data_IF_599417309513
#
_entry.id   IF_599417309513
#
_cell.length_a   1.000
_cell.length_b   1.000
_cell.length_c   1.000
_cell.angle_alpha   90.00
_cell.angle_beta   90.00
_cell.angle_gamma   90.00
#
_symmetry.space_group_name_H-M   'P 1'
#
loop_
_entity.id
_entity.type
_entity.pdbx_description
1 polymer ?
#
# COMPACT_ATOMS: atom_id res chain seq x y z
N UNK A 1 24.19 16.54 13.15
CA UNK A 1 24.59 15.71 13.62
C UNK A 1 23.78 14.78 13.13
N UNK A 2 23.21 13.68 11.91
CA UNK A 2 21.89 13.59 11.82
C UNK A 2 20.74 12.30 12.88
N UNK A 3 21.23 11.82 13.58
CA UNK A 3 20.57 11.78 14.79
C UNK A 3 19.62 12.72 15.68
N UNK A 4 20.39 14.15 15.67
CA UNK A 4 19.72 15.37 16.36
C UNK A 4 18.96 15.57 15.40
N UNK A 5 19.05 15.54 14.01
CA UNK A 5 18.06 16.34 13.07
C UNK A 5 16.81 14.98 13.15
N UNK A 6 17.09 14.01 12.56
CA UNK A 6 15.56 13.02 13.06
C UNK A 6 14.91 13.23 14.29
N UNK A 7 15.19 13.50 15.35
CA UNK A 7 15.34 13.39 16.90
C UNK A 7 14.23 14.71 16.26
N UNK A 8 14.92 15.84 16.19
CA UNK A 8 14.33 17.29 15.83
C UNK A 8 12.92 17.37 15.06
N UNK A 9 13.21 16.71 14.33
CA UNK A 9 11.77 16.14 12.99
C UNK A 9 11.00 15.26 13.35
N UNK A 10 11.37 14.04 14.19
CA UNK A 10 10.09 13.08 14.97
C UNK A 10 9.16 14.05 15.78
N UNK A 11 10.56 15.17 16.76
CA UNK A 11 9.88 15.74 17.97
C UNK A 11 7.92 16.64 17.31
N UNK A 12 9.31 17.17 16.80
CA UNK A 12 7.76 18.48 15.42
C UNK A 12 6.39 17.80 15.14
N UNK A 13 6.78 16.52 14.18
CA UNK A 13 5.52 15.97 13.70
C UNK A 13 4.98 15.21 14.42
N UNK A 14 5.33 15.03 15.95
CA UNK A 14 4.48 14.22 16.65
C UNK A 14 4.68 12.65 16.50
N UNK A 15 6.01 12.05 15.58
CA UNK A 15 6.51 10.86 15.63
C UNK A 15 6.93 10.49 16.09
N UNK A 16 7.03 8.98 16.58
CA UNK A 16 8.18 7.98 17.20
C UNK A 16 9.32 8.19 16.82
N UNK A 17 10.33 8.12 17.45
CA UNK A 17 11.66 7.64 16.53
C UNK A 17 11.78 6.06 15.92
N UNK A 18 11.82 6.17 14.69
CA UNK A 18 12.43 4.69 14.35
C UNK A 18 13.12 4.08 14.87
N UNK A 19 13.25 2.81 14.67
CA UNK A 19 13.94 1.69 15.54
C UNK A 19 15.35 1.38 15.11
N UNK A 20 15.25 1.88 13.32
CA UNK A 20 16.40 1.55 13.12
C UNK A 20 16.46 2.79 12.11
N UNK A 21 17.93 3.41 11.40
CA UNK A 21 18.20 3.97 10.60
C UNK A 21 18.90 3.54 9.69
N UNK A 22 18.64 3.55 8.20
CA UNK A 22 19.60 2.41 7.22
C UNK A 22 20.13 4.15 6.35
N UNK A 23 21.38 3.23 5.96
CA UNK A 23 21.77 4.37 4.95
C UNK A 23 22.00 3.68 3.44
N UNK A 24 21.12 4.18 2.13
CA UNK A 24 21.87 3.89 0.97
C UNK A 24 22.09 4.10 -0.07
N UNK A 25 22.88 4.14 -1.41
CA UNK A 25 23.11 5.03 -1.99
C UNK A 25 22.50 5.51 -2.54
N UNK A 26 21.05 5.21 -2.72
CA UNK A 26 19.87 5.82 -3.22
C UNK A 26 19.67 7.48 -3.12
N UNK A 27 19.03 7.75 -4.12
CA UNK A 27 18.72 9.54 -4.15
C UNK A 27 17.33 9.69 -3.61
N UNK A 28 16.50 8.87 -2.52
CA UNK A 28 15.19 8.96 -1.64
C UNK A 28 15.51 8.55 -0.43
N UNK A 29 14.50 9.26 0.36
CA UNK A 29 14.17 8.45 1.56
C UNK A 29 12.77 7.77 1.84
N UNK A 30 12.56 6.56 2.39
CA UNK A 30 11.22 6.13 2.98
C UNK A 30 11.26 5.96 4.28
N UNK A 31 10.42 5.17 4.29
CA UNK A 31 9.88 4.71 5.76
C UNK A 31 8.79 3.24 5.58
N UNK A 32 9.52 2.50 6.25
CA UNK A 32 8.88 0.91 6.18
C UNK A 32 8.89 0.31 7.34
N UNK A 33 7.90 -0.71 7.37
CA UNK A 33 7.98 -1.65 8.36
C UNK A 33 8.28 -2.32 8.13
N UNK A 34 9.23 -3.47 9.14
CA UNK A 34 9.00 -4.91 9.00
C UNK A 34 8.07 -5.77 9.00
N UNK A 35 8.03 -6.18 7.62
CA UNK A 35 6.92 -6.58 7.08
C UNK A 35 6.82 -8.46 7.56
N UNK A 36 5.59 -8.68 8.30
CA UNK A 36 5.90 -9.90 9.01
C UNK A 36 3.90 -10.34 8.74
N UNK A 37 3.47 -11.64 8.31
CA UNK A 37 1.82 -11.57 8.41
C UNK A 37 1.28 -10.93 9.88
N UNK A 38 1.97 -11.31 10.76
CA UNK A 38 1.80 -10.83 11.98
C UNK A 38 1.43 -9.25 12.22
N UNK A 39 2.19 -8.34 11.16
CA UNK A 39 2.18 -7.00 10.92
C UNK A 39 1.01 -6.29 11.32
N UNK A 40 -0.63 -6.90 10.57
CA UNK A 40 -1.49 -6.68 10.91
C UNK A 40 -2.09 -6.64 11.79
N UNK A 41 -1.76 -6.93 12.78
CA UNK A 41 -2.68 -7.52 14.69
C UNK A 41 -1.60 -6.12 15.23
N UNK A 42 -0.36 -6.38 15.30
CA UNK A 42 0.29 -6.19 16.08
C UNK A 42 1.11 -4.88 15.80
N UNK A 43 1.13 -3.74 16.68
CA UNK A 43 1.70 -2.23 16.74
C UNK A 43 3.50 -2.78 16.12
N UNK A 44 3.68 -2.00 14.87
CA UNK A 44 4.80 -2.92 14.12
C UNK A 44 5.93 -1.33 14.13
N UNK A 45 7.17 -1.87 14.61
CA UNK A 45 8.04 -0.72 14.96
C UNK A 45 8.86 -0.47 13.71
N UNK A 46 8.96 0.82 13.60
CA UNK A 46 9.12 1.84 12.02
C UNK A 46 10.62 1.93 11.98
N UNK A 47 11.16 1.75 10.26
CA UNK A 47 12.86 2.32 10.31
C UNK A 47 12.52 2.95 9.36
N UNK A 48 13.32 4.21 9.30
CA UNK A 48 13.91 5.13 8.11
C UNK A 48 14.73 4.44 7.23
N UNK A 49 15.03 4.68 5.99
CA UNK A 49 15.79 4.16 4.92
C UNK A 49 16.19 5.87 4.45
N UNK A 50 17.52 6.47 4.41
CA UNK A 50 17.61 7.59 3.86
C UNK A 50 18.92 7.01 2.81
N UNK A 51 18.93 7.56 1.68
CA UNK A 51 19.49 7.93 0.63
C UNK A 51 20.94 8.62 0.93
N UNK A 52 22.27 8.41 0.23
CA UNK A 52 23.30 9.22 0.83
C UNK A 52 23.36 10.37 -0.31
N UNK A 53 23.12 9.93 -1.56
CA UNK A 53 22.06 10.79 -2.59
C UNK A 53 21.71 11.99 -2.49
N UNK A 54 20.94 11.76 -1.66
CA UNK A 54 20.44 13.22 -1.09
C UNK A 54 20.90 14.27 -0.75
N UNK A 55 22.27 13.92 0.18
CA UNK A 55 23.19 15.04 0.82
C UNK A 55 23.74 15.74 -0.20
N UNK A 56 24.07 14.61 -1.31
CA UNK A 56 24.74 15.49 -2.68
C UNK A 56 24.05 16.77 -2.93
N UNK A 57 22.83 16.87 -3.36
CA UNK A 57 22.40 17.60 -4.38
C UNK A 57 20.99 18.30 -3.48
N UNK A 58 20.74 18.40 -2.45
CA UNK A 58 20.09 18.94 -1.37
C UNK A 58 20.72 19.84 -0.16
N UNK A 59 20.17 20.71 0.36
CA UNK A 59 20.33 21.33 1.63
C UNK A 59 19.68 20.78 2.65
N UNK A 60 20.68 20.91 3.87
CA UNK A 60 19.97 19.93 5.23
C UNK A 60 18.35 20.65 5.55
N UNK A 61 18.13 21.97 5.01
CA UNK A 61 16.84 22.33 5.38
C UNK A 61 15.59 21.13 3.96
N UNK A 62 16.38 21.21 3.10
CA UNK A 62 15.21 20.70 2.60
C UNK A 62 15.21 18.74 2.85
N UNK A 63 16.29 18.36 3.28
CA UNK A 63 16.96 17.48 4.09
C UNK A 63 15.48 17.09 4.79
N UNK A 64 15.52 17.65 6.10
CA UNK A 64 14.49 18.02 7.24
C UNK A 64 13.24 17.88 6.33
N UNK A 65 12.67 18.18 5.75
CA UNK A 65 11.65 18.66 4.78
C UNK A 65 11.71 17.07 4.44
N UNK A 66 11.99 16.64 3.70
CA UNK A 66 11.40 15.30 3.35
C UNK A 66 11.32 13.92 4.53
N UNK A 67 12.53 14.38 5.39
CA UNK A 67 11.98 13.40 6.66
C UNK A 67 10.67 13.59 7.31
N UNK A 68 10.76 14.98 6.98
CA UNK A 68 9.09 15.22 8.02
C UNK A 68 7.97 14.86 7.12
N UNK A 69 8.37 15.19 5.67
CA UNK A 69 7.07 14.25 4.48
C UNK A 69 7.13 13.04 5.35
N UNK A 70 7.81 12.21 5.07
CA UNK A 70 7.73 10.51 5.42
C UNK A 70 7.56 10.64 6.80
N UNK A 71 7.57 11.27 7.51
CA UNK A 71 7.49 10.89 9.11
C UNK A 71 5.57 11.61 9.11
N UNK A 72 5.22 12.78 8.53
CA UNK A 72 4.11 12.70 7.93
C UNK A 72 3.11 11.59 7.66
N UNK A 73 3.57 10.22 6.72
CA UNK A 73 2.76 9.73 6.69
C UNK A 73 3.12 8.70 7.93
N UNK A 74 3.79 8.40 8.90
CA UNK A 74 3.85 8.05 9.77
C UNK A 74 2.81 8.15 11.01
N UNK A 75 2.22 9.77 11.41
CA UNK A 75 1.92 10.34 12.23
C UNK A 75 0.26 9.79 11.92
N UNK A 76 -0.21 9.76 10.82
CA UNK A 76 -1.66 9.17 10.21
C UNK A 76 -1.94 8.06 10.33
N UNK A 77 -2.87 7.23 10.46
CA UNK A 77 -3.58 6.07 10.86
C UNK A 77 -3.60 5.71 8.95
N UNK A 78 -3.63 6.53 8.30
CA UNK A 78 -3.81 6.84 7.47
C UNK A 78 -2.94 5.34 6.47
N UNK A 79 -1.35 4.98 6.63
CA UNK A 79 -0.62 3.81 6.17
C UNK A 79 -1.45 2.96 6.43
N UNK A 80 -2.32 2.48 7.83
CA UNK A 80 -3.23 1.59 7.84
C UNK A 80 -3.98 1.48 6.81
N UNK A 81 -4.54 2.42 6.52
CA UNK A 81 -6.07 2.35 5.50
C UNK A 81 -5.40 2.06 4.13
N UNK A 82 -4.28 2.50 3.77
CA UNK A 82 -3.81 2.43 2.58
C UNK A 82 -2.97 1.28 2.73
N UNK A 83 -2.32 0.22 3.27
CA UNK A 83 -2.39 -1.22 3.11
C UNK A 83 -3.56 -1.79 3.06
N UNK A 84 -4.15 -1.90 4.35
CA UNK A 84 -5.57 -2.41 3.95
C UNK A 84 -6.08 -2.26 2.45
N UNK A 85 -6.06 -1.31 1.60
CA UNK A 85 -7.05 -0.81 0.91
C UNK A 85 -5.68 -1.56 -0.57
N UNK A 86 -4.80 -1.41 -0.40
CA UNK A 86 -3.64 -2.08 -1.36
C UNK A 86 -3.69 -3.31 -1.31
N UNK A 87 -3.80 -4.22 -0.14
CA UNK A 87 -4.10 -5.74 -0.13
C UNK A 87 -5.60 -6.20 -0.57
N UNK A 88 -6.96 -5.28 -0.49
CA UNK A 88 -8.10 -5.49 -1.14
C UNK A 88 -7.91 -5.88 -2.02
N UNK A 89 -6.92 -4.35 -3.26
CA UNK A 89 -7.29 -4.00 -4.16
C UNK A 89 -6.68 -5.21 -5.26
N UNK A 90 -5.36 -6.09 -4.62
CA UNK A 90 -4.65 -7.31 -4.80
C UNK A 90 -5.56 -8.42 -5.07
N UNK A 91 -6.36 -8.74 -3.70
CA UNK A 91 -7.37 -9.49 -3.82
C UNK A 91 -8.54 -9.53 -4.80
N UNK A 92 -8.99 -8.61 -5.28
CA UNK A 92 -9.59 -8.27 -6.04
C UNK A 92 -9.44 -8.33 -7.71
N UNK A 93 -8.23 -7.81 -8.05
CA UNK A 93 -7.37 -7.92 -9.10
C UNK A 93 -7.49 -9.34 -9.25
N UNK A 94 -7.17 -10.22 -8.66
CA UNK A 94 -6.39 -11.80 -8.59
C UNK A 94 -7.71 -12.46 -9.36
N UNK A 95 -8.80 -12.00 -8.13
CA UNK A 95 -10.36 -12.80 -8.60
C UNK A 95 -10.69 -12.59 -9.51
N UNK A 96 -10.42 -11.48 -10.31
CA UNK A 96 -10.81 -10.81 -11.63
C UNK A 96 -10.11 -11.89 -12.70
N UNK A 97 -8.36 -11.92 -12.31
CA UNK A 97 -7.60 -12.28 -13.47
C UNK A 97 -6.69 -13.07 -13.60
N UNK A 98 -6.71 -13.29 -12.46
CA UNK A 98 -6.21 -15.36 -12.31
C UNK A 98 -6.84 -16.04 -13.07
N UNK A 99 -6.60 -17.03 -13.98
CA UNK A 99 -7.32 -17.95 -14.22
C UNK A 99 -6.85 -19.48 -12.83
N UNK A 100 -8.14 -19.31 -12.18
CA UNK A 100 -8.21 -20.08 -11.28
C UNK A 100 -8.42 -22.12 -12.00
N UNK A 101 -7.77 -22.75 -10.78
CA UNK A 101 -8.56 -23.99 -10.94
C UNK A 101 -9.32 -24.40 -11.36
N UNK A 102 -10.51 -23.44 -10.77
CA UNK A 102 -12.07 -23.55 -10.61
C UNK A 102 -12.26 -23.05 -12.40
N UNK A 103 -11.81 -22.26 -12.61
CA UNK A 103 -12.62 -21.82 -14.54
C UNK A 103 -12.21 -22.77 -15.41
N UNK A 104 -10.95 -24.31 -14.98
CA UNK A 104 -10.71 -24.91 -15.50
C UNK A 104 -11.63 -26.32 -15.29
N UNK A 105 -11.87 -26.66 -14.01
CA UNK A 105 -12.99 -27.24 -13.63
C UNK A 105 -14.27 -27.44 -14.67
N UNK A 106 -14.84 -25.84 -14.54
CA UNK A 106 -16.05 -25.30 -14.70
C UNK A 106 -16.37 -25.75 -16.32
N UNK A 107 -14.70 -25.15 -17.10
CA UNK A 107 -14.65 -25.60 -18.35
C UNK A 107 -14.83 -27.25 -18.92
N UNK A 108 -14.09 -28.20 -18.30
CA UNK A 108 -14.58 -29.69 -18.00
C UNK A 108 -15.90 -29.69 -18.28
N UNK A 109 -16.52 -29.39 -16.88
CA UNK A 109 -18.05 -29.53 -16.89
C UNK A 109 -18.79 -29.38 -18.41
N UNK A 110 -18.20 -28.22 -18.80
CA UNK A 110 -19.37 -27.45 -20.25
C UNK A 110 -18.85 -28.51 -20.86
N UNK A 111 -17.90 -29.19 -21.06
CA UNK A 111 -17.44 -29.75 -22.46
C UNK A 111 -17.90 -31.53 -22.19
N UNK A 112 -18.82 -31.74 -20.85
CA UNK A 112 -18.82 -33.27 -20.55
C UNK A 112 -20.21 -33.45 -21.55
N UNK A 113 -20.24 -34.55 -22.09
CA UNK A 113 -21.18 -35.38 -22.76
C UNK A 113 -22.17 -35.58 -21.99
N UNK A 114 -22.60 -35.92 -21.04
CA UNK A 114 -23.60 -35.75 -20.31
C UNK A 114 -24.27 -34.96 -19.87
N UNK A 115 -25.48 -34.72 -20.09
CA UNK A 115 -26.45 -33.63 -20.37
C UNK A 115 -27.11 -32.72 -19.58
N UNK A 116 -26.58 -33.65 -17.94
CA UNK A 116 -26.88 -33.00 -16.81
C UNK A 116 -25.87 -32.73 -16.00
N UNK A 117 -24.65 -33.08 -16.44
CA UNK A 117 -23.12 -32.58 -15.98
C UNK A 117 -23.11 -31.20 -17.02
N UNK A 118 -23.40 -30.72 -17.95
CA UNK A 118 -22.97 -30.12 -19.01
C UNK A 118 -23.73 -28.95 -18.58
N UNK A 119 -25.10 -28.99 -18.72
CA UNK A 119 -26.80 -27.94 -17.70
C UNK A 119 -25.73 -27.37 -16.53
N UNK A 120 -25.35 -28.23 -15.49
CA UNK A 120 -24.76 -27.50 -14.05
C UNK A 120 -23.41 -26.64 -14.50
N UNK A 121 -22.69 -26.99 -15.74
CA UNK A 121 -21.15 -26.40 -16.15
C UNK A 121 -21.54 -24.90 -16.75
N UNK A 122 -22.82 -24.94 -17.61
CA UNK A 122 -23.20 -23.62 -18.03
C UNK A 122 -23.69 -23.03 -17.28
N UNK A 123 -24.70 -23.42 -16.23
CA UNK A 123 -25.11 -22.46 -15.39
C UNK A 123 -24.02 -22.01 -14.35
N UNK A 124 -22.76 -23.19 -14.02
CA UNK A 124 -22.12 -22.31 -12.59
C UNK A 124 -21.05 -21.69 -13.63
N UNK A 125 -20.77 -21.44 -14.88
CA UNK A 125 -19.75 -20.60 -16.19
C UNK A 125 -20.93 -19.39 -15.82
N UNK A 126 -22.10 -19.06 -15.75
CA UNK A 126 -23.17 -18.03 -16.17
C UNK A 126 -23.03 -17.43 -14.43
N UNK A 127 -23.30 -18.03 -13.52
CA UNK A 127 -23.15 -17.76 -12.05
C UNK A 127 -21.42 -16.32 -12.03
N UNK A 128 -20.07 -17.38 -12.14
CA UNK A 128 -19.10 -17.26 -12.45
C UNK A 128 -19.06 -15.89 -13.08
N UNK A 129 -19.41 -15.89 -14.35
CA UNK A 129 -19.27 -14.67 -15.13
C UNK A 129 -20.09 -13.35 -14.49
N UNK A 130 -20.97 -13.54 -13.63
CA UNK A 130 -21.98 -12.33 -13.07
C UNK A 130 -21.05 -11.75 -11.89
N UNK A 131 -20.21 -12.96 -10.99
CA UNK A 131 -19.55 -12.62 -9.58
C UNK A 131 -18.48 -11.70 -10.09
N UNK A 132 -17.96 -12.44 -11.50
CA UNK A 132 -16.52 -11.39 -11.79
C UNK A 132 -16.81 -10.44 -12.01
N UNK A 133 -18.11 -9.99 -13.31
CA UNK A 133 -18.61 -8.67 -13.20
C UNK A 133 -18.43 -7.73 -11.99
N UNK A 134 -19.78 -8.48 -11.09
CA UNK A 134 -19.78 -7.63 -9.82
C UNK A 134 -18.29 -7.43 -9.17
N UNK A 135 -17.35 -8.02 -8.83
CA UNK A 135 -16.40 -7.71 -8.32
C UNK A 135 -15.17 -7.00 -9.30
N UNK A 136 -15.80 -6.92 -10.10
CA UNK A 136 -14.74 -5.78 -11.17
C UNK A 136 -15.30 -4.01 -11.36
N UNK A 137 -16.55 -4.34 -11.23
CA UNK A 137 -17.39 -2.79 -10.21
C UNK A 137 -16.76 -2.29 -9.18
N UNK A 138 -16.55 -3.60 -8.09
CA UNK A 138 -16.27 -3.14 -6.86
C UNK A 138 -14.82 -2.88 -6.64
N UNK A 139 -13.85 -3.31 -7.45
CA UNK A 139 -12.36 -2.98 -7.87
C UNK A 139 -12.63 -1.69 -8.18
N UNK A 140 -13.30 -1.51 -9.20
CA UNK A 140 -13.41 0.36 -9.96
C UNK A 140 -13.19 1.10 -9.00
N UNK A 141 -14.25 0.66 -8.01
CA UNK A 141 -15.00 1.55 -7.01
C UNK A 141 -13.76 1.91 -6.07
N UNK A 142 -13.37 0.84 -5.44
CA UNK A 142 -12.31 0.77 -4.48
C UNK A 142 -11.32 1.42 -5.16
N UNK A 143 -10.49 1.26 -6.38
CA UNK A 143 -9.18 2.16 -6.99
C UNK A 143 -9.61 3.59 -7.05
N UNK A 144 -11.10 3.93 -7.19
CA UNK A 144 -11.32 5.30 -7.24
C UNK A 144 -11.20 5.59 -5.60
N UNK A 145 -11.57 5.63 -5.04
CA UNK A 145 -11.31 5.72 -3.52
C UNK A 145 -9.73 5.94 -2.80
N UNK A 146 -9.21 4.41 -3.38
CA UNK A 146 -7.98 4.63 -2.87
C UNK A 146 -7.15 5.72 -3.83
N UNK A 147 -7.22 6.31 -4.75
CA UNK A 147 -6.31 7.40 -5.80
C UNK A 147 -6.63 8.64 -4.85
N UNK A 148 -8.16 8.95 -4.53
CA UNK A 148 -8.70 9.78 -3.50
C UNK A 148 -7.86 10.02 -2.69
N UNK A 149 -7.76 9.11 -1.35
CA UNK A 149 -7.10 8.74 -0.38
C UNK A 149 -5.68 8.91 -0.43
N UNK A 150 -5.05 8.09 -1.61
CA UNK A 150 -3.59 8.72 -1.21
C UNK A 150 -3.12 10.08 -1.96
N UNK A 151 -3.66 10.93 -2.53
CA UNK A 151 -3.57 12.38 -2.65
C UNK A 151 -4.03 12.91 -1.70
N UNK A 152 -4.96 12.86 -0.27
CA UNK A 152 -4.75 13.21 0.47
C UNK A 152 -3.55 13.34 1.84
N UNK A 153 -3.41 11.61 2.05
CA UNK A 153 -2.35 11.31 2.16
C UNK A 153 -0.90 12.02 1.99
N UNK A 154 -0.59 12.82 0.78
CA UNK A 154 0.17 13.31 -0.08
C UNK A 154 0.08 14.67 0.92
N UNK A 155 -0.59 15.01 0.48
CA UNK A 155 -1.25 16.64 0.97
C UNK A 155 -1.42 17.33 2.25
N UNK A 156 -1.47 16.07 3.02
CA UNK A 156 -1.18 15.99 4.26
C UNK A 156 0.10 15.78 5.02
N UNK A 157 0.85 15.04 4.50
CA UNK A 157 2.36 14.54 4.65
C UNK A 157 2.91 16.16 4.31
N UNK A 158 3.04 16.58 3.02
CA UNK A 158 3.38 18.11 2.52
C UNK A 158 3.04 19.21 3.52
N UNK A 159 1.80 19.27 4.28
CA UNK A 159 1.60 20.15 5.09
C UNK A 159 2.05 20.06 6.66
N UNK A 160 2.55 18.87 6.99
CA UNK A 160 3.52 18.41 8.28
C UNK A 160 4.86 18.79 7.74
N UNK A 161 5.01 18.62 7.14
CA UNK A 161 6.31 19.22 6.02
C UNK A 161 6.76 20.36 6.32
N UNK A 162 5.60 21.28 5.80
CA UNK A 162 6.10 23.10 5.62
C UNK A 162 5.44 23.19 7.10
N UNK A 163 4.90 22.70 7.78
CA UNK A 163 4.97 23.13 9.46
C UNK A 163 6.16 22.73 9.93
N UNK A 164 7.05 21.92 9.61
CA UNK A 164 8.27 21.24 10.87
C UNK A 164 9.10 22.36 10.15
N UNK A 165 9.30 22.73 8.66
CA UNK A 165 10.61 23.41 8.23
C UNK A 165 10.51 24.86 8.16
N UNK A 166 8.37 25.53 7.43
CA UNK A 166 8.60 26.86 7.30
C UNK A 166 8.53 27.43 8.42
#
# INVERSE_FOLDING_TARGET
DLFAMIRDVAGKTGCKMPKHVYLSPDVNACVFYDTSFWSIFFPIKKNLEIGLGLFDGTSVEEVKSIIAHEFGHFSQNSMKVGSTVYVTNTVLHDLIYAEDFWDRFVDKWCLSDTGGIRFFGVLTRGLTNIIKRLTFYVYKFVQKGYLKLSRYMEYDADNIACQCVG
#
